data_IF_145179722831
#
_entry.id   IF_145179722831
#
_cell.length_a   1.000
_cell.length_b   1.000
_cell.length_c   1.000
_cell.angle_alpha   90.00
_cell.angle_beta   90.00
_cell.angle_gamma   90.00
#
_symmetry.space_group_name_H-M   'P 1'
#
loop_
_entity.id
_entity.type
_entity.pdbx_description
1 polymer ?
#
# COMPACT_ATOMS: atom_id res chain seq x y z
N UNK A 1 26.29 -12.26 -30.57
CA UNK A 1 25.62 -11.17 -30.03
C UNK A 1 24.95 -10.13 -30.55
N UNK A 2 25.90 -9.63 -30.77
CA UNK A 2 25.28 -7.79 -31.42
C UNK A 2 24.72 -8.25 -33.08
N UNK A 3 24.57 -8.68 -33.77
CA UNK A 3 24.04 -8.97 -35.05
C UNK A 3 22.81 -9.38 -34.63
N UNK A 4 22.83 -11.06 -34.15
CA UNK A 4 21.61 -11.12 -34.08
C UNK A 4 20.37 -10.43 -32.94
N UNK A 5 20.79 -9.56 -31.87
CA UNK A 5 20.01 -8.49 -31.24
C UNK A 5 19.72 -7.49 -32.17
N UNK A 6 20.08 -7.03 -33.18
CA UNK A 6 19.97 -6.43 -34.27
C UNK A 6 19.01 -7.06 -34.79
N UNK A 7 18.52 -8.01 -35.39
CA UNK A 7 17.75 -8.77 -36.71
C UNK A 7 16.24 -9.11 -35.46
N UNK A 8 16.58 -9.13 -33.98
CA UNK A 8 15.71 -9.70 -33.33
C UNK A 8 14.83 -7.90 -32.59
N UNK A 9 15.69 -6.96 -32.50
CA UNK A 9 14.78 -5.74 -32.39
C UNK A 9 14.14 -5.15 -34.03
N UNK A 10 14.89 -5.78 -35.32
CA UNK A 10 13.83 -5.82 -36.53
C UNK A 10 12.81 -6.22 -36.32
N UNK A 11 12.79 -7.33 -36.16
CA UNK A 11 11.77 -8.31 -35.99
C UNK A 11 10.73 -7.62 -35.17
N UNK A 12 10.62 -7.26 -33.69
CA UNK A 12 9.77 -6.47 -32.89
C UNK A 12 9.38 -5.56 -33.41
N UNK A 13 10.40 -4.38 -34.35
CA UNK A 13 10.33 -3.27 -34.61
C UNK A 13 8.85 -3.38 -35.75
N UNK A 14 9.11 -4.39 -36.79
CA UNK A 14 8.26 -4.38 -38.10
C UNK A 14 6.31 -5.14 -37.44
N UNK A 15 6.48 -5.70 -36.14
CA UNK A 15 5.46 -6.04 -35.33
C UNK A 15 4.98 -5.20 -34.83
N UNK A 16 5.83 -4.05 -34.23
CA UNK A 16 4.88 -2.88 -33.38
C UNK A 16 4.35 -2.24 -35.07
N UNK A 17 5.24 -1.76 -36.36
CA UNK A 17 4.09 -1.03 -36.86
C UNK A 17 3.16 -1.69 -37.43
N UNK A 18 2.79 -3.24 -37.36
CA UNK A 18 1.77 -3.60 -37.60
C UNK A 18 0.86 -3.52 -36.57
N UNK A 19 0.78 -3.27 -35.90
CA UNK A 19 0.31 -2.85 -34.24
C UNK A 19 -0.81 -1.83 -34.40
N UNK A 20 0.47 -0.99 -34.93
CA UNK A 20 -0.36 0.88 -35.13
C UNK A 20 -1.10 0.83 -36.17
N UNK A 21 -0.84 0.20 -37.47
CA UNK A 21 -1.72 0.28 -38.17
C UNK A 21 -3.05 -0.45 -38.18
N UNK A 22 -3.20 -1.36 -37.04
CA UNK A 22 -3.83 -2.20 -36.74
C UNK A 22 -5.06 -1.34 -36.09
N UNK A 23 -4.44 -0.59 -34.93
CA UNK A 23 -5.15 0.49 -34.38
C UNK A 23 -5.36 1.79 -34.68
N UNK A 24 -5.27 2.27 -36.28
CA UNK A 24 -5.15 3.44 -36.87
C UNK A 24 -4.49 4.82 -35.94
N UNK A 25 -3.28 4.51 -35.45
CA UNK A 25 -1.81 5.12 -34.56
C UNK A 25 -1.21 5.57 -35.69
N UNK A 26 -0.53 6.81 -35.75
CA UNK A 26 0.78 6.89 -36.49
C UNK A 26 1.75 6.23 -36.70
N UNK A 27 2.79 5.73 -37.39
CA UNK A 27 3.86 5.09 -36.74
C UNK A 27 5.07 5.79 -36.44
N UNK A 28 4.91 6.98 -36.19
CA UNK A 28 5.97 7.92 -35.08
C UNK A 28 5.66 7.93 -33.85
N UNK A 29 4.30 6.80 -33.24
CA UNK A 29 3.81 7.06 -32.31
C UNK A 29 5.10 6.17 -30.85
N UNK A 30 5.81 4.81 -31.64
CA UNK A 30 7.01 4.31 -31.21
C UNK A 30 8.09 4.44 -32.14
N UNK A 31 9.06 4.88 -31.03
CA UNK A 31 10.35 5.13 -32.12
C UNK A 31 11.10 3.70 -32.18
N UNK A 32 11.95 4.00 -33.55
CA UNK A 32 12.83 2.48 -33.32
C UNK A 32 13.98 2.59 -32.16
N UNK A 33 13.81 4.33 -31.12
CA UNK A 33 14.95 3.77 -29.76
C UNK A 33 14.23 3.39 -28.85
N UNK A 34 13.05 3.45 -28.62
CA UNK A 34 11.87 2.82 -27.35
C UNK A 34 11.91 1.29 -27.72
N UNK A 35 11.95 0.96 -29.01
CA UNK A 35 12.19 -0.57 -29.49
C UNK A 35 13.53 -1.06 -29.34
N UNK A 36 14.99 -0.64 -29.05
CA UNK A 36 15.95 -0.75 -28.83
C UNK A 36 15.90 -1.05 -27.32
N UNK A 37 15.56 0.07 -26.34
CA UNK A 37 15.39 0.20 -25.02
C UNK A 37 14.19 -0.95 -24.79
N UNK A 38 13.07 -1.00 -25.66
CA UNK A 38 12.41 -2.26 -25.18
C UNK A 38 13.42 -3.73 -24.65
N UNK A 39 13.39 -4.35 -26.51
CA UNK A 39 14.41 -5.23 -26.78
C UNK A 39 15.48 -5.54 -25.66
N UNK A 40 16.55 -4.41 -25.13
CA UNK A 40 17.77 -4.58 -24.45
C UNK A 40 17.37 -4.89 -22.94
N UNK A 41 15.89 -4.49 -22.64
CA UNK A 41 14.94 -3.94 -20.68
C UNK A 41 14.11 -5.69 -21.21
N UNK A 42 14.34 -6.26 -21.88
CA UNK A 42 12.94 -6.94 -22.34
C UNK A 42 12.40 -8.35 -20.86
N UNK A 43 13.75 -8.37 -20.28
CA UNK A 43 13.48 -9.64 -19.67
C UNK A 43 12.94 -8.86 -17.93
N UNK A 44 13.64 -7.77 -17.65
CA UNK A 44 13.46 -6.56 -16.52
C UNK A 44 12.17 -6.39 -16.65
N UNK A 45 11.21 -6.51 -17.51
CA UNK A 45 10.28 -5.51 -17.92
C UNK A 45 8.92 -5.73 -16.57
N UNK A 46 8.50 -4.63 -15.76
CA UNK A 46 7.55 -5.33 -14.84
C UNK A 46 6.51 -4.40 -15.14
N UNK A 47 5.12 -4.56 -14.17
CA UNK A 47 4.08 -3.72 -14.18
C UNK A 47 3.63 -3.88 -12.72
N UNK A 48 3.58 -3.00 -12.06
CA UNK A 48 3.43 -2.68 -10.33
C UNK A 48 1.89 -2.38 -10.72
N UNK A 49 0.75 -2.66 -9.90
CA UNK A 49 -0.53 -1.94 -9.66
C UNK A 49 -0.34 -2.07 -8.59
N UNK A 50 -1.27 -0.91 -8.06
CA UNK A 50 -1.44 -0.58 -6.25
C UNK A 50 -2.66 -0.64 -6.31
N UNK A 51 -3.47 -1.00 -4.97
CA UNK A 51 -4.28 -0.67 -4.54
C UNK A 51 -4.75 0.50 -4.49
N UNK A 52 -6.22 0.56 -4.39
CA UNK A 52 -7.07 1.52 -4.33
C UNK A 52 -7.15 1.84 -2.66
N UNK A 53 -6.50 3.26 -2.25
CA UNK A 53 -6.44 3.74 -0.74
C UNK A 53 -8.19 3.12 -0.09
N UNK A 54 -9.07 3.84 -1.12
CA UNK A 54 -10.73 3.26 -0.74
C UNK A 54 -10.83 1.71 0.04
N UNK A 55 -9.69 0.96 -1.27
CA UNK A 55 -9.96 -0.17 -1.09
C UNK A 55 -9.46 -0.93 0.40
N UNK A 56 -8.14 -0.42 1.39
CA UNK A 56 -8.17 0.05 2.39
C UNK A 56 -8.28 0.22 3.61
N UNK A 57 -9.87 1.09 3.36
CA UNK A 57 -9.98 1.56 4.43
C UNK A 57 -11.54 1.19 3.98
N UNK A 58 -12.44 0.98 3.31
CA UNK A 58 -13.78 0.38 3.25
C UNK A 58 -13.75 -1.30 4.02
N UNK A 59 -14.15 -1.33 5.04
CA UNK A 59 -14.55 -2.38 5.59
C UNK A 59 -16.05 -2.62 4.80
N UNK A 60 -15.97 -4.02 3.64
CA UNK A 60 -17.25 -5.06 3.66
C UNK A 60 -17.03 -5.16 4.86
N UNK A 61 -17.99 -4.10 5.58
CA UNK A 61 -18.66 -4.72 7.22
C UNK A 61 -19.98 -5.90 6.78
N UNK A 62 -20.21 -6.81 7.22
CA UNK A 62 -21.37 -7.27 7.36
C UNK A 62 -22.18 -6.53 7.14
N UNK A 63 -22.92 -5.94 5.87
CA UNK A 63 -23.71 -5.59 5.48
C UNK A 63 -24.91 -6.15 5.71
N UNK A 64 -25.94 -5.18 7.25
CA UNK A 64 -27.13 -5.97 7.53
C UNK A 64 -27.74 -6.55 6.07
N UNK A 65 -28.86 -7.65 6.23
CA UNK A 65 -29.61 -8.01 5.03
C UNK A 65 -30.85 -6.56 5.18
N UNK A 66 -30.90 -6.42 3.75
CA UNK A 66 -32.18 -6.24 3.36
C UNK A 66 -32.24 -5.50 1.70
N UNK A 67 -30.95 -5.10 1.24
CA UNK A 67 -31.34 -4.49 -0.29
C UNK A 67 -30.39 -5.48 -1.28
N UNK A 68 -30.80 -5.98 -2.12
CA UNK A 68 -30.67 -6.12 -3.36
C UNK A 68 -30.41 -7.34 -3.68
N UNK A 69 -31.99 -8.25 -3.79
CA UNK A 69 -31.95 -9.22 -4.85
C UNK A 69 -31.80 -8.82 -6.52
N UNK A 70 -32.24 -7.22 -6.99
CA UNK A 70 -31.81 -7.36 -8.50
C UNK A 70 -30.07 -6.70 -8.29
N UNK A 71 -29.62 -6.18 -7.50
CA UNK A 71 -28.17 -5.73 -7.00
C UNK A 71 -27.02 -6.68 -7.18
N UNK A 72 -27.65 -8.28 -7.05
CA UNK A 72 -26.80 -8.86 -6.46
C UNK A 72 -26.33 -9.82 -7.91
N UNK A 73 -27.51 -9.77 -8.87
CA UNK A 73 -26.92 -10.27 -10.20
C UNK A 73 -25.76 -9.56 -10.71
N UNK A 74 -25.73 -8.24 -11.07
CA UNK A 74 -24.56 -6.95 -11.27
C UNK A 74 -23.69 -7.49 -11.08
N UNK A 75 -23.52 -7.27 -9.74
CA UNK A 75 -22.20 -7.64 -8.28
C UNK A 75 -22.18 -9.18 -8.87
N UNK A 76 -22.72 -10.10 -8.97
CA UNK A 76 -21.93 -11.34 -8.99
C UNK A 76 -20.78 -11.56 -9.99
N UNK A 77 -20.81 -10.95 -11.17
CA UNK A 77 -19.85 -11.09 -12.58
C UNK A 77 -19.01 -10.20 -11.63
N UNK A 78 -18.95 -9.31 -11.39
CA UNK A 78 -17.74 -8.09 -11.05
C UNK A 78 -17.16 -8.58 -9.45
N UNK A 79 -17.92 -9.09 -8.89
CA UNK A 79 -17.30 -9.58 -7.03
C UNK A 79 -16.34 -10.36 -6.63
N UNK A 80 -16.85 -11.60 -7.77
CA UNK A 80 -15.59 -13.04 -7.53
C UNK A 80 -14.28 -12.33 -7.70
N UNK A 81 -13.73 -10.89 -8.44
CA UNK A 81 -12.59 -11.19 -9.00
C UNK A 81 -12.00 -10.12 -7.84
N UNK A 82 -12.66 -9.26 -6.97
CA UNK A 82 -12.40 -8.18 -6.10
C UNK A 82 -12.52 -8.73 -4.94
N UNK A 83 -13.42 -9.67 -4.33
CA UNK A 83 -13.85 -10.10 -2.98
C UNK A 83 -12.97 -11.33 -2.74
N UNK A 84 -11.73 -12.02 -3.27
CA UNK A 84 -10.65 -12.38 -2.95
C UNK A 84 -9.54 -11.92 -2.46
N UNK A 85 -9.18 -10.49 -3.14
CA UNK A 85 -8.05 -9.63 -2.50
C UNK A 85 -8.44 -8.96 -0.78
N UNK A 86 -9.59 -8.64 -0.80
CA UNK A 86 -9.94 -7.89 0.21
C UNK A 86 -9.96 -8.81 1.58
N UNK A 87 -10.55 -9.91 1.66
CA UNK A 87 -10.56 -10.87 2.49
C UNK A 87 -9.13 -11.70 2.78
N UNK A 88 -8.11 -11.67 1.67
CA UNK A 88 -6.69 -11.98 2.13
C UNK A 88 -6.07 -10.75 2.48
N UNK A 89 -6.28 -10.05 2.73
CA UNK A 89 -5.27 -8.82 3.01
C UNK A 89 -5.55 -8.86 4.75
N UNK A 90 -7.07 -8.73 5.08
CA UNK A 90 -7.20 -8.95 6.36
C UNK A 90 -6.09 -10.40 6.86
N UNK A 91 -6.54 -11.40 6.17
CA UNK A 91 -5.67 -13.18 6.80
C UNK A 91 -4.31 -12.64 6.94
N UNK A 92 -3.68 -11.86 6.00
CA UNK A 92 -2.23 -11.22 5.43
C UNK A 92 -1.94 -10.90 6.90
N UNK A 93 -2.90 -9.90 7.17
CA UNK A 93 -2.29 -8.80 8.67
C UNK A 93 -2.39 -9.47 9.71
N UNK A 94 -3.58 -10.11 9.77
CA UNK A 94 -3.46 -11.21 10.92
C UNK A 94 -2.33 -11.97 11.39
N UNK A 95 -1.87 -12.56 10.12
CA UNK A 95 -0.79 -13.59 10.40
C UNK A 95 0.50 -13.00 10.56
N UNK A 96 0.56 -11.65 9.58
CA UNK A 96 1.97 -10.61 9.98
C UNK A 96 2.06 -10.30 11.42
N UNK A 97 0.77 -10.37 12.12
CA UNK A 97 0.13 -9.95 13.51
C UNK A 97 1.26 -10.63 14.44
N UNK A 98 0.67 -11.99 14.06
CA UNK A 98 1.41 -13.28 15.20
C UNK A 98 3.49 -13.30 15.40
N UNK A 99 3.80 -12.63 14.11
CA UNK A 99 5.36 -12.41 14.11
C UNK A 99 5.69 -11.06 15.54
N UNK A 100 6.20 -11.48 15.91
CA UNK A 100 6.46 -10.78 17.15
C UNK A 100 7.90 -9.20 16.24
N UNK A 101 8.25 -9.84 15.43
CA UNK A 101 9.39 -8.80 14.86
C UNK A 101 8.51 -7.99 13.63
N UNK A 102 7.05 -8.29 13.05
CA UNK A 102 6.81 -7.64 12.20
C UNK A 102 6.33 -6.00 12.38
N UNK A 103 6.54 -4.91 11.65
CA UNK A 103 6.12 -3.65 11.38
C UNK A 103 4.51 -3.20 11.74
N UNK A 104 3.95 -4.57 11.15
CA UNK A 104 2.57 -3.80 10.42
C UNK A 104 1.55 -3.42 11.74
N UNK A 105 1.99 -3.71 13.16
CA UNK A 105 2.03 -3.22 14.48
C UNK A 105 1.93 -1.73 13.90
N UNK A 106 2.89 -0.86 13.65
CA UNK A 106 2.54 0.39 13.98
C UNK A 106 2.04 0.71 12.69
N UNK A 107 1.59 0.33 11.69
CA UNK A 107 0.50 0.52 11.14
C UNK A 107 -1.07 0.49 11.53
N UNK A 108 -1.19 -0.51 12.31
CA UNK A 108 -2.80 -0.73 13.32
C UNK A 108 -2.51 0.55 13.63
N UNK A 109 -1.67 0.57 14.59
CA UNK A 109 -1.87 1.81 15.72
C UNK A 109 -1.98 3.02 15.06
N UNK A 110 -1.32 3.38 13.53
CA UNK A 110 -1.90 4.81 13.07
C UNK A 110 -2.75 5.00 12.94
N UNK A 111 -4.19 3.79 12.30
CA UNK A 111 -5.21 3.58 11.74
C UNK A 111 -6.01 3.55 13.45
N UNK A 112 -5.35 3.24 14.27
CA UNK A 112 -6.03 3.36 15.85
C UNK A 112 -5.84 4.82 16.20
N UNK A 113 -4.91 5.50 15.81
CA UNK A 113 -4.83 7.13 16.10
C UNK A 113 -6.15 7.99 15.45
N UNK A 114 -6.31 7.37 14.12
CA UNK A 114 -7.31 7.96 13.29
C UNK A 114 -8.40 7.76 13.86
N UNK A 115 -8.68 6.92 14.33
CA UNK A 115 -9.67 6.89 15.11
C UNK A 115 -10.37 7.26 16.21
N UNK A 116 -9.37 7.28 16.95
CA UNK A 116 -9.36 8.34 18.16
C UNK A 116 -9.52 9.59 17.81
N UNK A 117 -8.56 10.44 17.06
CA UNK A 117 -9.11 11.48 16.99
C UNK A 117 -10.67 11.92 16.31
N UNK A 118 -11.21 10.53 15.47
CA UNK A 118 -12.66 10.64 15.61
C UNK A 118 -13.48 10.78 16.02
N UNK A 119 -13.30 10.12 17.24
CA UNK A 119 -13.52 10.11 18.54
C UNK A 119 -13.14 11.21 19.98
N UNK A 120 -12.43 11.58 19.77
CA UNK A 120 -11.87 12.53 20.96
C UNK A 120 -11.49 14.17 20.37
N UNK A 121 -11.17 13.92 19.07
CA UNK A 121 -10.88 15.41 18.09
C UNK A 121 -9.39 15.84 18.86
N UNK A 122 -8.87 14.81 19.28
CA UNK A 122 -7.03 15.03 19.96
C UNK A 122 -6.33 13.77 19.43
N UNK A 123 -4.92 14.06 19.24
CA UNK A 123 -4.20 13.27 19.49
C UNK A 123 -3.57 12.77 20.30
N UNK A 124 -3.42 11.20 20.52
CA UNK A 124 -3.36 10.67 22.04
C UNK A 124 -1.98 11.48 22.81
N UNK A 125 -2.00 11.73 24.31
CA UNK A 125 -0.40 12.24 24.48
C UNK A 125 -0.25 13.58 23.83
N UNK A 126 -0.66 14.38 23.02
CA UNK A 126 -0.71 15.46 22.56
C UNK A 126 -0.70 16.53 23.98
N UNK A 127 -1.12 16.53 24.48
CA UNK A 127 -0.93 16.98 26.02
C UNK A 127 -0.34 16.63 27.16
N UNK A 128 0.70 16.73 27.85
CA UNK A 128 1.56 15.74 28.68
C UNK A 128 0.71 15.44 29.62
N UNK A 129 -0.31 16.02 30.37
CA UNK A 129 -1.32 15.60 31.36
C UNK A 129 -2.10 14.56 30.76
N UNK A 130 -2.41 14.25 29.38
CA UNK A 130 -3.12 13.60 28.89
C UNK A 130 -2.70 12.11 28.62
N UNK A 131 -1.30 11.76 28.59
CA UNK A 131 -0.85 11.16 28.06
C UNK A 131 -1.00 9.37 29.00
N UNK A 132 -1.03 9.73 30.36
CA UNK A 132 -1.89 8.53 31.05
C UNK A 132 -3.26 7.80 30.77
N UNK A 133 -4.43 8.88 31.03
CA UNK A 133 -5.36 8.52 30.67
C UNK A 133 -5.77 8.16 29.24
N UNK A 134 -4.99 9.00 27.82
CA UNK A 134 -5.11 8.58 26.92
C UNK A 134 -4.81 6.79 26.42
N UNK A 135 -3.67 6.53 26.63
CA UNK A 135 -3.34 5.25 27.12
C UNK A 135 -4.39 4.12 26.75
N UNK A 136 -5.59 3.89 28.15
CA UNK A 136 -6.57 2.88 27.86
C UNK A 136 -7.29 3.67 26.54
N UNK A 137 -7.88 4.63 26.49
CA UNK A 137 -8.42 4.83 25.72
C UNK A 137 -7.99 4.44 24.04
N UNK A 138 -6.69 4.65 23.59
CA UNK A 138 -6.67 3.94 23.08
C UNK A 138 -6.35 3.09 22.36
N UNK A 139 -5.58 2.01 23.41
CA UNK A 139 -6.43 0.87 23.48
C UNK A 139 -7.60 0.21 23.16
N UNK A 140 -8.77 0.69 23.46
CA UNK A 140 -9.96 0.71 23.27
C UNK A 140 -10.33 0.99 21.59
N UNK A 141 -9.69 1.78 20.94
CA UNK A 141 -9.86 2.45 19.77
C UNK A 141 -9.22 1.19 18.87
N UNK A 142 -8.47 0.85 19.20
CA UNK A 142 -7.47 -0.09 18.39
C UNK A 142 -8.23 -1.42 19.05
N UNK A 143 -8.49 -1.93 19.59
CA UNK A 143 -9.60 -3.27 20.13
C UNK A 143 -10.58 -3.14 19.26
N UNK A 144 -11.33 -1.86 19.37
CA UNK A 144 -12.84 -1.84 18.74
C UNK A 144 -12.03 -2.14 16.95
N UNK A 145 -11.35 -1.62 16.48
CA UNK A 145 -10.54 -1.57 15.35
C UNK A 145 -10.35 -2.74 14.83
N UNK A 146 -9.75 -3.87 15.71
CA UNK A 146 -9.17 -5.23 15.49
C UNK A 146 -10.29 -6.19 15.62
N UNK A 147 -11.50 -6.22 16.47
CA UNK A 147 -12.93 -6.70 16.11
C UNK A 147 -13.73 -6.69 14.81
N UNK A 148 -13.77 -4.92 14.47
CA UNK A 148 -14.33 -4.99 13.21
C UNK A 148 -13.69 -5.32 12.14
N UNK A 149 -12.16 -5.82 12.00
CA UNK A 149 -11.34 -6.37 11.39
C UNK A 149 -11.13 -8.29 11.40
N UNK A 150 -11.77 -8.55 12.66
CA UNK A 150 -11.83 -9.88 12.61
C UNK A 150 -10.55 -10.56 13.02
N UNK A 151 -9.75 -9.49 13.60
CA UNK A 151 -8.27 -10.58 14.06
C UNK A 151 -8.28 -10.29 15.32
N UNK A 152 -8.14 -11.63 16.10
CA UNK A 152 -8.58 -11.99 17.53
C UNK A 152 -7.08 -11.76 18.38
N UNK A 153 -5.78 -11.46 17.45
CA UNK A 153 -4.59 -10.65 17.84
C UNK A 153 -4.49 -9.46 18.63
N UNK A 154 -4.31 -9.04 19.48
CA UNK A 154 -3.79 -7.70 20.15
C UNK A 154 -2.42 -7.61 20.01
N UNK A 155 -1.72 -6.13 19.81
CA UNK A 155 -0.81 -5.32 19.88
C UNK A 155 -0.22 -5.21 21.22
N UNK A 156 0.65 -5.24 21.09
CA UNK A 156 1.84 -5.10 22.64
C UNK A 156 1.90 -3.46 23.35
N UNK A 157 1.26 -3.32 24.61
CA UNK A 157 0.92 -2.79 25.17
C UNK A 157 2.07 -1.39 25.21
N UNK A 158 3.49 -1.59 25.43
CA UNK A 158 4.82 -1.35 25.63
C UNK A 158 4.39 -0.13 23.74
N UNK A 159 4.08 -0.42 22.78
CA UNK A 159 3.96 0.04 21.80
C UNK A 159 2.71 1.02 22.04
N UNK A 160 1.96 0.60 22.62
CA UNK A 160 0.42 2.07 22.60
C UNK A 160 0.93 3.32 23.55
N UNK A 161 1.76 2.12 25.13
CA UNK A 161 2.57 3.56 25.68
C UNK A 161 3.41 4.39 24.98
N UNK A 162 4.40 3.90 24.11
CA UNK A 162 5.37 4.68 23.19
C UNK A 162 4.35 5.79 22.17
N UNK A 163 3.40 5.53 21.48
CA UNK A 163 2.89 6.03 20.93
C UNK A 163 2.41 7.03 21.35
N UNK A 164 1.17 7.69 22.77
CA UNK A 164 1.09 8.05 23.34
C UNK A 164 2.22 9.13 23.87
N UNK A 165 3.43 8.63 24.43
CA UNK A 165 4.45 9.48 24.36
C UNK A 165 4.94 10.04 23.22
N UNK A 166 5.05 9.70 21.98
CA UNK A 166 5.30 10.71 20.79
C UNK A 166 4.47 12.15 21.03
N UNK A 167 3.20 11.70 21.88
CA UNK A 167 2.56 13.41 21.09
C UNK A 167 2.25 13.82 20.17
N UNK A 168 1.97 13.27 18.93
CA UNK A 168 2.07 13.62 17.83
C UNK A 168 3.51 14.49 17.20
N UNK A 169 4.10 14.38 18.12
CA UNK A 169 5.62 15.09 17.53
C UNK A 169 6.10 14.92 15.83
N UNK A 170 6.99 15.42 15.42
CA UNK A 170 7.20 15.45 14.29
C UNK A 170 8.68 15.82 14.60
N UNK A 171 9.65 14.64 14.54
CA UNK A 171 11.36 14.90 14.97
C UNK A 171 11.96 15.06 13.28
N UNK A 172 12.71 16.02 12.84
CA UNK A 172 13.24 16.23 11.57
C UNK A 172 14.17 15.15 11.27
N UNK A 173 14.87 14.44 12.28
CA UNK A 173 15.38 13.67 11.73
C UNK A 173 14.89 12.30 10.97
N UNK A 174 13.71 12.15 11.92
CA UNK A 174 12.66 11.15 11.03
C UNK A 174 12.10 11.74 9.50
N UNK A 175 11.34 13.01 9.77
CA UNK A 175 10.90 13.80 8.63
C UNK A 175 12.00 13.47 7.66
N UNK A 176 12.92 13.98 7.60
CA UNK A 176 14.31 13.94 6.69
C UNK A 176 14.65 12.56 5.96
N UNK A 177 14.46 11.73 7.06
CA UNK A 177 14.69 10.09 6.20
C UNK A 177 13.77 9.86 5.11
N UNK A 178 12.74 10.04 6.03
CA UNK A 178 11.29 10.00 5.20
C UNK A 178 11.39 10.37 3.57
N UNK A 179 11.85 12.04 3.84
CA UNK A 179 11.82 12.61 2.91
C UNK A 179 13.03 12.51 1.74
N UNK A 180 13.98 11.78 2.36
CA UNK A 180 15.09 10.84 1.00
C UNK A 180 13.86 10.19 0.23
N UNK A 181 13.30 9.04 1.20
CA UNK A 181 12.68 7.97 0.18
C UNK A 181 11.65 8.34 -0.46
N UNK A 182 10.68 8.99 -0.25
CA UNK A 182 9.83 9.72 -0.94
C UNK A 182 10.20 10.27 -1.97
N UNK A 183 11.28 11.22 -1.93
CA UNK A 183 11.82 12.17 -3.31
C UNK A 183 12.24 11.05 -3.93
N UNK A 184 12.50 9.38 -3.82
CA UNK A 184 13.60 8.74 -4.61
C UNK A 184 12.19 8.14 -4.92
N UNK A 185 11.06 7.71 -4.75
CA UNK A 185 10.40 6.50 -5.31
C UNK A 185 9.38 7.89 -6.30
N UNK A 186 9.53 9.07 -6.07
CA UNK A 186 8.87 10.43 -6.94
C UNK A 186 9.81 10.22 -8.09
N UNK A 187 11.24 10.06 -8.31
CA UNK A 187 11.97 10.18 -9.45
C UNK A 187 12.01 8.83 -9.73
N UNK A 188 11.64 7.76 -9.38
CA UNK A 188 11.24 6.30 -10.01
C UNK A 188 10.31 6.57 -10.75
N UNK A 189 9.14 7.63 -10.31
CA UNK A 189 7.72 7.21 -10.92
C UNK A 189 7.83 8.25 -12.28
N UNK A 190 8.41 9.62 -11.93
CA UNK A 190 8.73 10.89 -13.19
C UNK A 190 9.51 9.92 -14.35
N UNK A 191 10.77 9.46 -13.92
CA UNK A 191 11.48 8.88 -15.00
C UNK A 191 11.26 7.45 -15.55
N UNK A 192 9.97 6.98 -14.91
CA UNK A 192 9.98 5.66 -15.60
C UNK A 192 11.07 4.05 -15.12
N UNK A 193 11.90 4.67 -14.46
CA UNK A 193 12.99 3.92 -13.89
C UNK A 193 13.23 3.33 -12.70
N UNK A 194 13.56 2.51 -12.66
CA UNK A 194 13.48 1.20 -11.64
C UNK A 194 12.26 0.83 -10.90
N UNK A 195 12.08 -0.18 -9.99
CA UNK A 195 10.81 -0.58 -9.58
C UNK A 195 10.41 0.57 -7.97
N UNK A 196 9.24 1.25 -8.65
CA UNK A 196 8.72 1.61 -6.76
C UNK A 196 8.39 0.88 -5.91
N UNK A 197 8.06 1.29 -4.65
CA UNK A 197 7.66 0.22 -3.69
C UNK A 197 6.04 0.33 -3.68
N UNK A 198 5.62 -0.93 -3.80
CA UNK A 198 3.99 -1.14 -4.22
C UNK A 198 3.48 -0.98 -2.63
N UNK A 199 2.47 -0.34 -2.38
CA UNK A 199 1.34 0.04 -1.66
C UNK A 199 1.99 0.41 -0.24
N UNK A 200 2.55 -0.20 0.40
CA UNK A 200 3.04 0.95 1.86
C UNK A 200 4.40 0.14 2.50
N UNK A 201 4.77 1.74 3.05
CA UNK A 201 6.36 1.63 3.93
C UNK A 201 6.48 2.38 4.91
N UNK A 202 6.58 1.12 6.09
CA UNK A 202 6.80 1.59 7.18
C UNK A 202 8.25 1.91 7.60
N UNK A 203 8.93 2.65 8.59
CA UNK A 203 10.39 2.98 8.81
C UNK A 203 10.07 2.94 9.95
N UNK A 204 10.65 2.27 11.20
CA UNK A 204 10.49 2.25 12.66
C UNK A 204 12.24 2.65 13.11
N UNK A 205 12.48 4.40 13.38
CA UNK A 205 13.26 4.71 13.98
C UNK A 205 13.81 4.35 15.16
N UNK A 206 13.41 3.75 16.13
CA UNK A 206 13.93 3.11 16.76
C UNK A 206 14.90 2.09 16.74
N UNK A 207 14.32 1.19 16.03
CA UNK A 207 15.15 -0.31 15.65
C UNK A 207 16.18 -0.01 14.31
N UNK A 208 16.16 1.10 13.30
CA UNK A 208 16.34 1.21 12.29
C UNK A 208 15.57 0.08 11.16
N UNK A 209 14.83 -0.36 11.61
CA UNK A 209 14.05 -1.03 10.38
C UNK A 209 12.74 -0.42 9.85
N UNK A 210 12.91 -1.22 8.47
CA UNK A 210 11.92 -0.80 7.54
C UNK A 210 11.27 -2.04 6.84
N UNK A 211 9.73 -2.04 7.04
CA UNK A 211 9.20 -3.61 6.06
C UNK A 211 8.54 -2.51 5.15
N UNK A 212 7.79 -3.20 3.76
CA UNK A 212 7.01 -2.86 2.92
C UNK A 212 6.00 -3.77 2.92
N UNK A 213 4.03 -3.41 3.01
CA UNK A 213 3.53 -4.22 3.06
C UNK A 213 2.54 -3.96 1.85
N UNK A 214 2.08 -5.08 0.86
CA UNK A 214 0.83 -4.87 0.00
C UNK A 214 -0.26 -4.61 0.77
N UNK A 215 -0.94 -3.65 1.10
CA UNK A 215 -1.99 -3.54 1.78
C UNK A 215 -3.13 -3.19 0.59
#
# INVERSE_FOLDING_TARGET
YHEQAAKDTEAVYNRVQLLLQNLNLPDDTITEQDIKVLCKHASELSVIRGSRIADEYEHKGNADNEICEIHNILKSVQNKIQNIDVTLHYFLLAQSLEDPDSLIEHYIILRGIERFYSEYYTYPGEIDEQVEPDIPKLKSCISKLLNEWGCMSSTKEDCIHEYCRYGKSELHSVSSFIGGCVSHEIIKLITRQYKPVNNSFVFNAINCSTESFKL
#
